data_IF_440138076534
#
_entry.id   IF_440138076534
#
_cell.length_a   1.000
_cell.length_b   1.000
_cell.length_c   1.000
_cell.angle_alpha   90.00
_cell.angle_beta   90.00
_cell.angle_gamma   90.00
#
_symmetry.space_group_name_H-M   'P 1'
#
loop_
_entity.id
_entity.type
_entity.pdbx_description
1 polymer ?
#
# COMPACT_ATOMS: atom_id res chain seq x y z
N UNK A 1 35.92 -29.82 28.57
CA UNK A 1 34.94 -29.67 27.61
C UNK A 1 34.06 -28.83 28.61
N UNK A 2 33.73 -28.29 29.05
CA UNK A 2 33.15 -27.31 29.50
C UNK A 2 33.08 -26.13 28.62
N UNK A 3 33.97 -25.64 27.99
CA UNK A 3 34.51 -24.35 27.32
C UNK A 3 34.22 -24.55 25.64
N UNK A 4 33.66 -25.82 25.29
CA UNK A 4 33.13 -26.01 24.06
C UNK A 4 31.81 -26.14 24.01
N UNK A 5 31.55 -26.51 25.15
CA UNK A 5 29.13 -26.63 25.18
C UNK A 5 29.23 -24.93 25.70
N UNK A 6 30.02 -24.07 26.12
CA UNK A 6 29.53 -22.30 26.62
C UNK A 6 29.95 -21.87 24.86
N UNK A 7 30.75 -22.51 24.37
CA UNK A 7 30.77 -21.93 22.93
C UNK A 7 30.10 -22.07 21.96
N UNK A 8 29.43 -23.61 21.67
CA UNK A 8 28.00 -23.75 21.00
C UNK A 8 27.03 -23.44 21.60
N UNK A 9 26.66 -23.24 22.74
CA UNK A 9 25.36 -22.26 22.95
C UNK A 9 25.40 -20.68 22.33
N UNK A 10 26.79 -20.14 22.71
CA UNK A 10 26.58 -18.45 22.49
C UNK A 10 26.53 -18.43 20.81
N UNK A 11 26.91 -19.60 20.20
CA UNK A 11 26.84 -19.69 18.56
C UNK A 11 24.76 -19.76 18.50
N UNK A 12 24.52 -20.23 18.89
CA UNK A 12 22.73 -21.23 18.65
C UNK A 12 21.74 -19.89 19.31
N UNK A 13 22.48 -18.81 20.14
CA UNK A 13 21.70 -17.45 20.50
C UNK A 13 21.94 -16.35 19.42
N UNK A 14 22.58 -16.62 18.50
CA UNK A 14 22.94 -15.47 17.73
C UNK A 14 22.10 -15.63 16.18
N UNK A 15 21.15 -16.53 16.13
CA UNK A 15 20.30 -16.86 14.91
C UNK A 15 18.89 -16.18 15.80
N UNK A 16 18.53 -15.42 16.01
CA UNK A 16 17.05 -14.94 16.20
C UNK A 16 17.13 -13.67 15.11
N UNK A 17 17.28 -14.07 13.69
CA UNK A 17 16.87 -12.60 12.94
C UNK A 17 15.18 -12.66 12.94
N UNK A 18 15.06 -11.75 13.63
CA UNK A 18 13.76 -11.44 13.65
C UNK A 18 13.63 -10.72 12.00
N UNK A 19 12.67 -11.89 11.36
CA UNK A 19 11.95 -11.74 10.12
C UNK A 19 10.86 -10.69 10.18
N UNK A 20 11.18 -9.72 10.06
CA UNK A 20 9.79 -8.69 10.01
C UNK A 20 8.69 -9.33 9.19
N UNK A 21 7.66 -9.90 9.68
CA UNK A 21 6.42 -9.79 8.58
C UNK A 21 5.72 -8.71 7.92
N UNK A 22 5.80 -8.49 6.99
CA UNK A 22 4.45 -7.85 6.40
C UNK A 22 3.26 -7.41 7.31
N UNK A 23 3.23 -6.11 7.10
CA UNK A 23 2.02 -5.27 7.82
C UNK A 23 0.54 -6.07 6.87
N UNK A 24 -0.67 -6.43 7.46
CA UNK A 24 -1.80 -6.49 6.95
C UNK A 24 -2.50 -4.96 7.38
N UNK A 25 -3.86 -4.62 6.69
CA UNK A 25 -4.84 -4.07 7.46
C UNK A 25 -5.46 -4.50 8.03
N UNK A 26 -5.85 -4.03 9.44
CA UNK A 26 -6.57 -3.98 10.43
C UNK A 26 -8.58 -4.02 9.51
N UNK A 27 -9.27 -4.51 9.73
CA UNK A 27 -10.94 -4.41 9.54
C UNK A 27 -11.43 -3.64 10.52
N UNK A 28 -12.22 -2.64 9.44
CA UNK A 28 -12.98 -2.06 11.28
C UNK A 28 -13.96 -2.68 11.89
N UNK A 29 -14.07 -2.83 13.00
CA UNK A 29 -15.13 -3.21 14.05
C UNK A 29 -16.55 -2.77 12.84
N UNK A 30 -17.66 -3.67 13.59
CA UNK A 30 -18.90 -3.84 13.34
C UNK A 30 -20.11 -2.62 12.97
N UNK A 31 -19.49 -1.29 13.99
CA UNK A 31 -20.55 -0.35 14.24
C UNK A 31 -19.73 0.93 13.26
N UNK A 32 -18.44 0.54 12.35
CA UNK A 32 -17.43 1.32 11.77
C UNK A 32 -17.69 1.00 10.36
N UNK A 33 -18.55 1.64 9.41
CA UNK A 33 -19.55 1.77 8.44
C UNK A 33 -18.69 2.38 7.24
N UNK A 34 -18.75 2.14 5.96
CA UNK A 34 -19.07 2.90 4.58
C UNK A 34 -17.09 3.47 4.53
N UNK A 35 -16.35 2.79 4.92
CA UNK A 35 -14.78 3.03 4.81
C UNK A 35 -14.46 3.16 3.43
N UNK A 36 -14.41 4.40 3.08
CA UNK A 36 -14.44 5.23 1.41
C UNK A 36 -13.33 5.85 1.97
N UNK A 37 -11.69 4.93 1.11
CA UNK A 37 -10.65 5.89 0.89
C UNK A 37 -10.01 6.30 -0.49
N UNK A 38 -10.13 7.11 -1.23
CA UNK A 38 -9.74 7.79 -2.37
C UNK A 38 -8.63 8.75 -2.42
N UNK A 39 -7.94 8.48 -3.53
CA UNK A 39 -7.20 9.67 -3.85
C UNK A 39 -8.23 10.53 -4.62
N UNK A 40 -7.49 12.13 -5.12
CA UNK A 40 -7.99 13.26 -6.10
C UNK A 40 -8.30 12.10 -7.21
N UNK A 41 -6.99 11.96 -7.60
CA UNK A 41 -7.25 11.68 -9.12
C UNK A 41 -7.97 9.91 -9.26
N UNK A 42 -8.53 9.44 -7.99
CA UNK A 42 -8.47 7.96 -8.49
C UNK A 42 -9.94 7.76 -8.93
N UNK A 43 -10.71 7.43 -9.96
CA UNK A 43 -11.68 6.59 -10.53
C UNK A 43 -11.89 5.55 -10.32
N UNK A 44 -11.64 4.66 -9.45
CA UNK A 44 -11.86 3.06 -9.07
C UNK A 44 -11.50 3.43 -7.83
N UNK A 45 -12.72 2.29 -6.84
CA UNK A 45 -12.46 1.67 -5.53
C UNK A 45 -10.89 0.76 -5.53
N UNK A 46 -10.72 0.87 -4.14
CA UNK A 46 -9.42 -0.11 -4.06
C UNK A 46 -8.38 0.59 -3.46
N UNK A 47 -7.34 -0.09 -3.29
CA UNK A 47 -5.99 0.48 -2.73
C UNK A 47 -5.70 2.07 -3.55
N UNK A 48 -5.79 3.06 -2.62
CA UNK A 48 -5.74 4.71 -3.46
C UNK A 48 -3.66 4.08 -4.29
N UNK A 49 -3.52 4.33 -5.17
CA UNK A 49 -2.31 4.53 -5.99
C UNK A 49 -2.65 6.95 -6.34
N UNK A 50 -1.44 6.98 -5.41
CA UNK A 50 -1.32 9.01 -5.68
C UNK A 50 -0.03 9.27 -6.77
N UNK A 51 -0.20 10.36 -6.85
CA UNK A 51 1.00 11.12 -6.92
C UNK A 51 1.71 11.40 -5.94
N UNK A 52 2.86 11.45 -5.79
CA UNK A 52 3.30 12.61 -4.83
C UNK A 52 2.87 14.04 -4.85
N UNK A 53 2.79 14.79 -3.33
CA UNK A 53 1.70 15.85 -3.23
C UNK A 53 0.21 15.59 -3.85
N UNK A 54 -0.75 14.76 -4.33
CA UNK A 54 -2.11 14.90 -4.47
C UNK A 54 -2.40 14.10 -3.08
N UNK A 55 -3.64 15.05 -3.05
CA UNK A 55 -4.77 14.57 -1.94
C UNK A 55 -5.33 13.21 -1.97
N UNK A 56 -5.76 13.17 -0.49
CA UNK A 56 -5.98 11.49 0.20
C UNK A 56 -7.48 11.92 1.13
N UNK A 57 -8.65 11.24 0.72
CA UNK A 57 -10.16 11.32 1.52
C UNK A 57 -9.97 9.79 2.13
N UNK A 58 -10.48 9.81 3.43
CA UNK A 58 -10.63 8.71 4.27
C UNK A 58 -12.02 9.84 4.69
N UNK A 59 -13.06 8.34 4.27
CA UNK A 59 -14.41 8.60 4.93
C UNK A 59 -14.98 7.13 6.01
N UNK A 60 -15.53 7.78 7.01
CA UNK A 60 -16.30 6.08 7.28
C UNK A 60 -17.35 6.97 8.23
N UNK A 61 -18.20 5.90 8.31
CA UNK A 61 -19.12 6.09 9.30
C UNK A 61 -19.53 5.31 10.57
N UNK A 62 -19.48 6.16 11.99
CA UNK A 62 -20.11 5.27 13.28
C UNK A 62 -21.04 5.83 13.06
N UNK A 63 -21.77 4.05 13.70
CA UNK A 63 -23.24 3.60 13.64
C UNK A 63 -23.56 4.04 14.96
N UNK A 64 -22.86 3.77 16.34
CA UNK A 64 -22.67 3.64 17.73
C UNK A 64 -24.27 5.10 18.44
N UNK A 65 -23.71 6.07 17.66
CA UNK A 65 -24.54 7.61 17.32
C UNK A 65 -23.94 8.23 18.46
N UNK A 66 -23.08 8.20 19.13
CA UNK A 66 -22.39 9.24 19.91
C UNK A 66 -20.87 9.77 19.11
N UNK A 67 -20.72 10.80 19.65
CA UNK A 67 -19.35 11.78 19.02
C UNK A 67 -18.44 10.57 19.69
N UNK A 68 -17.37 9.97 19.22
CA UNK A 68 -16.20 9.44 19.03
C UNK A 68 -14.72 10.17 18.84
N UNK A 69 -13.71 9.91 19.55
CA UNK A 69 -12.59 10.38 19.66
C UNK A 69 -11.78 9.67 18.53
N UNK A 70 -11.45 9.84 17.41
CA UNK A 70 -10.78 9.32 16.47
C UNK A 70 -9.11 10.13 16.31
N UNK A 71 -8.19 9.28 16.10
CA UNK A 71 -6.64 9.61 15.73
C UNK A 71 -6.30 9.41 14.47
N UNK A 72 -5.67 9.66 13.64
CA UNK A 72 -5.61 8.88 12.63
C UNK A 72 -3.60 8.73 12.88
N UNK A 73 -3.16 8.23 12.04
CA UNK A 73 -1.61 7.80 12.05
C UNK A 73 -1.45 7.16 11.00
N UNK A 74 0.05 8.12 10.28
CA UNK A 74 0.66 7.81 9.05
C UNK A 74 1.82 6.65 8.94
N UNK A 75 1.89 5.84 8.88
CA UNK A 75 3.40 4.77 8.68
C UNK A 75 3.67 4.36 7.22
N UNK A 76 4.80 4.82 6.94
CA UNK A 76 5.82 4.86 5.75
C UNK A 76 6.28 3.04 6.29
N UNK A 77 5.90 2.21 4.60
CA UNK A 77 6.42 0.72 4.44
C UNK A 77 7.72 0.35 3.63
N UNK A 78 8.30 -0.46 3.95
CA UNK A 78 9.30 -1.00 2.55
C UNK A 78 8.33 -1.46 1.62
N UNK A 79 8.97 -1.94 -0.02
CA UNK A 79 8.27 -2.10 -1.01
C UNK A 79 7.45 -3.43 -0.33
N UNK A 80 8.04 -4.64 0.18
CA UNK A 80 7.23 -5.38 0.99
C UNK A 80 6.16 -5.36 1.70
N UNK A 81 5.95 -4.58 2.25
CA UNK A 81 4.97 -4.12 2.92
C UNK A 81 5.58 -4.49 4.73
N UNK A 82 6.94 -4.47 4.73
CA UNK A 82 7.69 -4.54 6.01
C UNK A 82 8.01 -3.71 6.47
N UNK A 83 7.72 -3.08 8.20
CA UNK A 83 8.19 -2.09 8.81
C UNK A 83 9.68 -1.20 8.46
N UNK A 84 9.24 0.42 8.19
CA UNK A 84 10.72 0.79 7.72
C UNK A 84 11.49 1.02 8.84
N UNK A 85 12.81 1.65 8.71
CA UNK A 85 13.95 2.19 9.94
C UNK A 85 13.48 3.95 9.13
N UNK A 86 13.14 4.34 8.49
CA UNK A 86 13.06 5.73 7.95
C UNK A 86 12.16 6.33 9.31
N UNK A 87 12.98 7.67 9.87
CA UNK A 87 11.90 7.96 10.96
C UNK A 87 10.85 9.45 10.18
N UNK A 88 10.02 9.34 11.29
CA UNK A 88 8.80 10.17 10.45
C UNK A 88 9.03 11.10 9.76
N UNK A 89 10.30 11.87 10.36
CA UNK A 89 10.69 13.42 9.64
C UNK A 89 10.85 13.31 8.19
N UNK A 90 11.46 12.15 7.49
CA UNK A 90 11.80 12.02 6.28
C UNK A 90 10.95 11.83 5.45
N UNK A 91 9.31 11.40 5.76
CA UNK A 91 8.68 11.15 4.75
C UNK A 91 7.14 12.12 5.05
N UNK A 92 7.29 12.47 6.26
CA UNK A 92 5.59 13.44 6.32
C UNK A 92 6.20 14.39 6.83
N UNK A 93 6.02 15.51 6.67
CA UNK A 93 6.23 17.01 7.36
C UNK A 93 4.71 17.24 7.96
N UNK A 94 4.73 17.74 8.87
CA UNK A 94 3.62 17.90 9.81
C UNK A 94 3.59 17.19 11.13
N UNK A 95 2.34 16.87 11.60
CA UNK A 95 2.34 15.96 12.94
C UNK A 95 1.06 15.10 12.21
N UNK A 96 1.46 13.61 12.88
CA UNK A 96 -0.25 12.97 12.95
C UNK A 96 -0.01 12.11 14.14
N UNK A 97 -1.09 11.60 14.23
CA UNK A 97 -1.46 10.80 15.48
C UNK A 97 -2.38 12.31 16.42
N UNK A 98 -2.86 12.94 15.43
CA UNK A 98 -4.01 14.24 15.82
C UNK A 98 -5.18 13.64 15.83
N UNK A 99 -6.49 14.15 16.22
CA UNK A 99 -7.73 13.91 16.26
C UNK A 99 -8.43 14.39 15.00
N UNK A 100 -9.22 13.38 14.51
CA UNK A 100 -10.41 13.53 13.16
C UNK A 100 -11.40 14.80 13.88
N UNK A 101 -11.12 15.95 13.18
CA UNK A 101 -12.20 17.39 13.99
C UNK A 101 -13.46 17.45 12.92
N UNK A 102 -13.40 16.56 11.68
CA UNK A 102 -14.39 16.90 10.58
C UNK A 102 -15.25 15.45 11.18
N UNK A 103 -16.70 15.96 11.56
CA UNK A 103 -17.64 14.81 11.11
C UNK A 103 -18.84 15.83 11.46
N UNK A 104 -19.41 14.87 10.83
CA UNK A 104 -20.98 15.17 10.94
C UNK A 104 -22.22 14.63 11.50
N UNK A 105 -22.46 15.06 12.14
CA UNK A 105 -23.89 13.99 12.83
C UNK A 105 -25.57 13.42 12.21
N UNK A 106 -25.19 12.58 12.39
CA UNK A 106 -26.73 12.05 11.47
C UNK A 106 -28.45 13.08 12.02
N UNK A 107 -29.18 13.59 11.23
CA UNK A 107 -30.56 13.97 11.87
C UNK A 107 -31.73 13.26 11.64
N UNK A 108 -32.48 13.26 12.64
CA UNK A 108 -33.44 12.05 11.88
C UNK A 108 -33.33 11.06 11.21
N UNK A 109 -32.07 10.61 11.73
CA UNK A 109 -32.15 9.11 11.25
C UNK A 109 -33.21 7.99 12.17
N UNK A 110 -33.00 6.83 11.23
CA UNK A 110 -34.08 5.69 12.01
C UNK A 110 -32.17 4.87 13.07
N UNK A 111 -31.09 5.11 12.37
CA UNK A 111 -29.78 4.75 12.84
C UNK A 111 -29.38 5.87 12.56
N UNK A 112 -28.92 6.57 13.88
CA UNK A 112 -27.79 7.51 13.81
C UNK A 112 -26.36 7.41 14.02
N UNK A 113 -26.06 7.84 13.11
CA UNK A 113 -24.61 7.79 12.93
C UNK A 113 -23.88 9.47 12.93
N UNK A 114 -22.24 9.34 13.03
CA UNK A 114 -21.42 10.37 12.98
C UNK A 114 -20.29 9.85 11.78
N UNK A 115 -20.79 10.61 10.75
CA UNK A 115 -19.84 10.58 9.43
C UNK A 115 -18.54 11.55 9.76
N UNK A 116 -17.56 10.70 9.44
CA UNK A 116 -16.04 11.08 10.03
C UNK A 116 -15.27 11.41 8.87
N UNK A 117 -14.55 12.44 8.54
CA UNK A 117 -13.38 13.27 7.02
C UNK A 117 -12.23 13.58 7.28
N UNK A 118 -11.27 12.89 6.85
CA UNK A 118 -10.04 12.75 7.07
C UNK A 118 -9.59 13.22 5.37
N UNK A 119 -9.18 14.72 5.85
CA UNK A 119 -8.59 14.91 4.30
C UNK A 119 -6.81 15.33 4.21
N UNK A 120 -5.64 14.45 3.80
CA UNK A 120 -4.28 14.79 3.85
C UNK A 120 -4.19 14.86 2.13
N UNK A 121 -2.82 16.64 2.28
CA UNK A 121 -2.99 16.86 3.34
C UNK A 121 -3.47 17.92 3.78
N UNK A 122 -3.60 18.44 5.52
CA UNK A 122 -4.52 18.82 6.31
C UNK A 122 -3.71 19.54 7.18
N UNK A 123 -4.14 21.02 8.17
CA UNK A 123 -3.48 22.00 8.69
C UNK A 123 -2.28 20.97 10.08
N UNK A 124 -2.21 19.73 10.33
CA UNK A 124 -1.20 19.44 11.01
C UNK A 124 -0.12 18.50 9.98
N UNK A 125 -1.52 17.76 9.19
CA UNK A 125 0.11 16.64 8.35
C UNK A 125 0.03 17.55 7.01
N UNK A 126 1.30 18.62 7.18
CA UNK A 126 1.47 19.30 5.72
C UNK A 126 1.77 18.55 4.24
N UNK A 127 2.07 17.54 4.10
CA UNK A 127 2.61 17.21 2.79
C UNK A 127 3.47 15.67 3.36
N UNK A 128 3.19 14.44 2.40
CA UNK A 128 4.24 13.34 2.36
C UNK A 128 5.18 13.59 1.29
N UNK A 129 6.61 13.51 1.72
CA UNK A 129 7.96 13.94 1.47
C UNK A 129 8.58 13.08 -0.07
N UNK A 130 7.44 11.92 0.30
CA UNK A 130 8.49 10.32 -0.03
C UNK A 130 7.94 9.53 -0.98
N UNK A 131 7.47 9.31 -2.05
CA UNK A 131 7.31 8.04 -2.71
C UNK A 131 7.59 6.66 -1.97
N UNK A 132 6.20 5.62 -2.24
CA UNK A 132 6.28 4.34 -1.55
C UNK A 132 5.41 4.02 -0.77
N UNK A 133 5.06 2.83 -0.09
CA UNK A 133 4.10 2.27 0.75
C UNK A 133 3.79 3.06 2.04
N UNK A 134 2.61 3.18 2.15
CA UNK A 134 1.86 4.05 3.37
C UNK A 134 0.83 3.13 3.82
N UNK A 135 0.55 3.54 5.03
CA UNK A 135 -0.73 2.60 6.25
C UNK A 135 -1.17 3.81 7.00
N UNK A 136 -2.69 4.13 6.48
CA UNK A 136 -3.16 5.32 7.24
C UNK A 136 -4.10 4.12 8.39
N UNK A 137 -3.53 4.56 9.50
CA UNK A 137 -4.52 3.82 10.94
C UNK A 137 -4.90 4.75 11.48
N UNK A 138 -5.69 4.34 12.15
CA UNK A 138 -7.00 4.96 12.58
C UNK A 138 -7.32 4.31 14.23
N UNK A 139 -7.45 4.90 15.26
CA UNK A 139 -7.30 5.13 16.88
C UNK A 139 -8.34 5.14 17.79
N UNK A 140 -9.32 4.96 18.13
CA UNK A 140 -9.76 5.44 19.52
C UNK A 140 -9.13 6.38 20.37
N UNK A 141 -10.15 6.81 21.19
CA UNK A 141 -8.99 7.83 22.43
C UNK A 141 -8.49 6.60 23.06
N UNK A 142 -8.58 5.74 23.43
CA UNK A 142 -7.96 4.41 24.67
C UNK A 142 -6.60 4.26 23.31
N UNK A 143 -6.38 4.35 22.18
CA UNK A 143 -5.26 4.05 21.83
C UNK A 143 -5.30 2.89 21.33
N UNK A 144 -6.70 2.39 20.94
CA UNK A 144 -6.73 1.21 20.60
C UNK A 144 -7.38 1.11 18.50
N UNK A 145 -6.83 0.42 18.26
CA UNK A 145 -6.49 0.38 16.57
C UNK A 145 -8.06 0.13 15.98
N UNK A 146 -8.37 0.81 15.44
CA UNK A 146 -9.49 0.05 15.36
C UNK A 146 -9.98 -0.16 13.77
N UNK A 147 -8.91 0.49 13.11
CA UNK A 147 -8.80 -0.33 11.04
C UNK A 147 -7.60 0.62 10.52
N UNK A 148 -6.75 0.37 9.77
CA UNK A 148 -6.20 0.83 8.99
C UNK A 148 -6.27 0.22 7.68
N UNK A 149 -5.54 1.19 6.51
CA UNK A 149 -5.95 1.00 5.20
C UNK A 149 -4.46 1.16 4.25
N UNK A 150 -4.15 0.49 3.70
CA UNK A 150 -2.49 0.79 2.64
C UNK A 150 -3.39 1.81 1.73
N UNK A 151 -1.88 2.64 1.35
CA UNK A 151 -2.11 3.33 0.05
C UNK A 151 -0.72 3.67 -0.51
N UNK A 152 -0.47 3.77 -1.40
CA UNK A 152 0.69 3.92 -2.70
C UNK A 152 1.05 5.14 -2.97
N UNK A 153 1.81 6.30 -2.64
CA UNK A 153 2.56 7.16 -3.35
C UNK A 153 3.38 7.18 -4.52
N UNK A 154 3.20 7.33 -5.58
CA UNK A 154 4.26 7.08 -6.79
C UNK A 154 4.90 8.63 -7.45
N UNK A 155 5.95 8.63 -7.75
CA UNK A 155 6.83 9.31 -8.36
C UNK A 155 6.79 9.56 -10.17
N UNK A 156 6.89 9.98 -10.96
CA UNK A 156 6.76 9.77 -11.94
C UNK A 156 8.45 9.92 -12.69
N UNK A 157 9.24 9.28 -11.83
CA UNK A 157 10.48 8.70 -12.83
C UNK A 157 10.66 7.65 -13.47
N UNK A 158 9.90 6.84 -14.07
CA UNK A 158 10.26 5.87 -15.12
C UNK A 158 9.14 5.65 -15.80
N UNK A 159 8.90 5.62 -16.98
CA UNK A 159 8.17 5.52 -18.03
C UNK A 159 7.74 3.60 -18.30
N UNK A 160 6.78 3.31 -17.84
CA UNK A 160 6.01 2.02 -18.20
C UNK A 160 5.05 1.76 -19.17
N UNK A 161 5.92 1.19 -20.66
CA UNK A 161 4.48 0.54 -21.25
C UNK A 161 4.23 -0.37 -20.85
N UNK A 162 2.76 -0.87 -21.33
CA UNK A 162 2.10 -1.83 -20.84
C UNK A 162 1.12 -2.33 -21.76
N UNK A 163 0.63 -3.66 -21.96
CA UNK A 163 0.16 -4.12 -23.08
C UNK A 163 -0.57 -5.51 -22.74
N UNK A 164 -1.95 -5.70 -22.26
CA UNK A 164 -2.71 -6.84 -22.31
C UNK A 164 -2.75 -7.61 -23.64
N UNK A 165 -2.77 -8.81 -23.05
CA UNK A 165 -2.69 -9.52 -24.52
C UNK A 165 -3.22 -11.61 -24.01
N UNK A 166 -3.82 -12.00 -24.78
CA UNK A 166 -4.92 -13.40 -24.74
C UNK A 166 -3.86 -14.01 -24.08
N UNK A 167 -3.82 -15.01 -23.33
CA UNK A 167 -3.10 -15.82 -23.47
C UNK A 167 -2.95 -16.98 -24.23
N UNK A 168 -1.28 -17.28 -24.28
CA UNK A 168 -1.43 -18.96 -25.13
C UNK A 168 -1.41 -20.12 -24.65
N UNK A 169 -1.46 -20.11 -23.67
CA UNK A 169 -1.80 -21.71 -23.26
C UNK A 169 -3.11 -21.51 -23.75
N UNK A 170 -3.68 -22.76 -24.19
CA UNK A 170 -4.93 -23.36 -24.84
C UNK A 170 -5.84 -23.43 -23.61
N UNK A 171 -5.57 -23.97 -22.07
CA UNK A 171 -6.04 -24.08 -21.40
C UNK A 171 -6.91 -22.75 -20.64
N UNK A 172 -6.22 -22.21 -21.14
CA UNK A 172 -6.89 -20.65 -20.01
C UNK A 172 -6.70 -19.21 -21.37
N UNK A 173 -7.27 -19.78 -22.63
CA UNK A 173 -6.92 -18.88 -23.65
C UNK A 173 -8.23 -18.09 -23.65
N UNK A 174 -9.05 -18.39 -23.06
CA UNK A 174 -10.29 -17.79 -22.95
C UNK A 174 -10.47 -17.04 -21.58
N UNK A 175 -9.85 -17.25 -20.38
CA UNK A 175 -10.31 -17.18 -19.35
C UNK A 175 -9.57 -16.63 -18.74
N UNK A 176 -8.39 -16.41 -19.15
CA UNK A 176 -6.95 -15.92 -18.35
C UNK A 176 -6.11 -14.34 -19.68
N UNK A 177 -5.76 -13.80 -19.19
CA UNK A 177 -4.67 -12.10 -19.97
C UNK A 177 -3.57 -12.61 -19.24
N UNK A 178 -2.67 -12.50 -19.74
CA UNK A 178 -1.18 -11.60 -19.32
C UNK A 178 -0.91 -10.26 -20.07
N UNK A 179 0.17 -9.92 -18.85
CA UNK A 179 0.31 -8.36 -18.82
C UNK A 179 1.57 -8.46 -19.30
N UNK A 180 2.24 -7.97 -20.58
CA UNK A 180 3.55 -7.36 -20.84
C UNK A 180 3.64 -6.15 -21.40
N UNK A 181 5.07 -5.74 -20.65
CA UNK A 181 5.42 -4.38 -19.86
C UNK A 181 6.88 -4.39 -20.41
N UNK A 182 7.34 -3.24 -20.48
CA UNK A 182 8.63 -2.75 -20.17
C UNK A 182 8.74 -1.47 -19.81
N UNK A 183 9.69 -1.24 -18.85
CA UNK A 183 10.20 -0.12 -17.83
C UNK A 183 11.53 1.05 -18.27
N UNK A 184 11.22 1.75 -18.58
CA UNK A 184 12.74 2.81 -18.91
C UNK A 184 12.86 3.96 -18.12
N UNK A 185 13.89 4.75 -17.94
CA UNK A 185 13.96 5.87 -17.24
C UNK A 185 15.02 6.70 -17.88
N UNK A 186 14.63 7.61 -18.00
CA UNK A 186 16.31 8.71 -18.18
C UNK A 186 16.70 9.46 -17.42
N UNK A 187 15.71 9.21 -15.91
CA UNK A 187 16.18 10.37 -14.48
C UNK A 187 17.49 9.44 -13.97
N UNK A 188 16.64 7.87 -13.94
CA UNK A 188 16.98 6.89 -13.01
C UNK A 188 18.27 6.45 -13.62
N UNK A 189 20.03 5.87 -12.94
CA UNK A 189 20.47 5.39 -13.34
C UNK A 189 20.23 3.41 -12.84
N UNK A 190 19.65 2.58 -13.56
CA UNK A 190 19.10 1.97 -12.92
C UNK A 190 20.31 0.63 -13.53
N UNK A 191 21.21 0.49 -12.13
CA UNK A 191 22.63 -0.64 -11.84
C UNK A 191 21.81 -2.01 -11.02
N UNK A 192 22.14 -2.91 -11.78
CA UNK A 192 21.76 -4.63 -11.34
C UNK A 192 20.09 -4.10 -11.38
N UNK A 193 19.63 -4.37 -12.81
CA UNK A 193 17.71 -4.44 -12.82
C UNK A 193 17.08 -5.49 -11.99
N UNK A 194 17.75 -7.01 -12.27
CA UNK A 194 17.39 -8.13 -11.06
C UNK A 194 17.27 -7.64 -9.85
N UNK A 195 18.08 -6.54 -9.24
CA UNK A 195 17.76 -6.25 -7.37
C UNK A 195 16.98 -5.25 -7.87
N UNK A 196 17.67 -3.59 -8.63
CA UNK A 196 17.47 -2.71 -8.10
C UNK A 196 15.46 -2.44 -8.76
N UNK A 197 15.15 -2.93 -9.80
CA UNK A 197 13.63 -3.31 -10.09
C UNK A 197 13.21 -3.80 -9.49
N UNK A 198 11.83 -3.16 -8.58
CA UNK A 198 11.08 -4.30 -7.94
C UNK A 198 9.66 -4.13 -8.49
N UNK A 199 9.03 -4.87 -9.13
CA UNK A 199 7.71 -4.73 -10.04
C UNK A 199 6.71 -4.99 -9.30
N UNK A 200 5.67 -4.62 -9.36
CA UNK A 200 3.75 -4.58 -8.62
C UNK A 200 3.33 -4.52 -9.99
N UNK A 201 2.35 -6.03 -10.72
CA UNK A 201 1.34 -5.69 -11.27
C UNK A 201 0.24 -5.91 -10.48
N UNK A 202 -0.71 -5.28 -10.96
CA UNK A 202 -2.00 -5.09 -10.06
C UNK A 202 -3.26 -4.91 -10.94
N UNK A 203 -4.27 -5.54 -10.48
CA UNK A 203 -5.51 -5.90 -11.56
C UNK A 203 -6.73 -4.97 -10.18
N UNK A 204 -6.84 -4.01 -11.05
CA UNK A 204 -8.44 -3.07 -10.84
C UNK A 204 -8.12 -2.40 -9.04
N UNK A 205 -7.24 -1.93 -9.34
CA UNK A 205 -6.50 -1.59 -8.16
C UNK A 205 -6.33 -2.44 -6.93
N UNK A 206 -6.69 -4.20 -6.81
CA UNK A 206 -6.33 -4.40 -5.78
C UNK A 206 -5.48 -5.13 -5.44
N UNK A 207 -4.62 -5.12 -4.19
CA UNK A 207 -3.57 -5.42 -3.79
C UNK A 207 -3.67 -6.74 -3.65
N UNK A 208 -4.12 -7.57 -3.25
CA UNK A 208 -4.60 -8.70 -2.99
C UNK A 208 -4.15 -9.76 -4.34
N UNK A 209 -4.72 -8.95 -6.01
CA UNK A 209 -4.30 -9.41 -7.02
C UNK A 209 -3.02 -9.26 -7.16
N UNK A 210 -2.36 -8.72 -6.56
CA UNK A 210 -0.52 -8.48 -6.43
C UNK A 210 -0.06 -9.39 -7.29
N UNK A 211 0.95 -9.55 -8.42
CA UNK A 211 2.05 -10.00 -8.84
C UNK A 211 3.18 -8.91 -8.66
N UNK A 212 4.27 -9.45 -7.47
CA UNK A 212 5.14 -8.44 -7.68
C UNK A 212 6.71 -9.57 -7.71
N UNK A 213 7.54 -8.88 -8.04
CA UNK A 213 9.17 -9.27 -8.04
C UNK A 213 9.79 -9.75 -9.36
N UNK A 214 9.05 -9.83 -10.45
CA UNK A 214 9.08 -10.23 -11.51
C UNK A 214 10.07 -9.61 -12.12
N UNK A 215 11.05 -10.23 -13.08
CA UNK A 215 12.53 -9.96 -13.19
C UNK A 215 12.54 -9.08 -14.36
N UNK A 216 13.54 -8.60 -15.07
CA UNK A 216 12.92 -8.47 -16.83
C UNK A 216 13.85 -9.58 -17.73
N UNK A 217 13.50 -9.92 -18.38
CA UNK A 217 13.78 -11.05 -19.06
C UNK A 217 15.30 -10.48 -20.15
N UNK A 218 15.09 -9.26 -20.98
CA UNK A 218 16.06 -9.41 -21.28
C UNK A 218 16.13 -7.25 -20.92
N UNK A 219 17.16 -6.72 -21.78
CA UNK A 219 17.16 -5.02 -21.81
C UNK A 219 17.65 -4.89 -23.21
N UNK A 220 16.72 -3.43 -23.75
CA UNK A 220 17.37 -2.89 -25.13
C UNK A 220 18.11 -1.64 -24.56
N UNK A 221 18.94 -1.11 -24.79
CA UNK A 221 19.67 -0.09 -23.97
C UNK A 221 19.15 0.17 -22.20
N UNK A 222 18.44 1.10 -22.17
CA UNK A 222 17.82 1.90 -20.71
C UNK A 222 16.35 1.05 -20.90
N UNK A 223 16.17 0.03 -21.58
CA UNK A 223 14.38 -0.46 -21.65
C UNK A 223 14.58 -1.78 -21.17
N UNK A 224 13.80 -2.29 -19.75
CA UNK A 224 13.77 -3.17 -19.73
C UNK A 224 12.30 -4.37 -19.60
N UNK A 225 12.80 -5.28 -19.82
CA UNK A 225 11.54 -5.90 -20.95
C UNK A 225 11.12 -7.34 -20.25
N UNK A 226 9.68 -7.00 -20.18
CA UNK A 226 8.89 -7.85 -19.23
C UNK A 226 7.58 -8.91 -20.19
N UNK A 227 7.75 -10.04 -20.35
CA UNK A 227 6.80 -10.38 -21.64
C UNK A 227 6.65 -12.10 -21.09
N UNK A 228 6.37 -12.14 -20.00
CA UNK A 228 5.62 -13.33 -19.55
C UNK A 228 4.14 -13.73 -19.72
N UNK A 229 3.93 -14.78 -20.35
CA UNK A 229 3.08 -15.29 -20.27
C UNK A 229 2.30 -15.93 -19.13
N UNK A 230 3.26 -16.62 -18.31
CA UNK A 230 1.64 -16.97 -16.95
C UNK A 230 2.45 -16.22 -16.06
N UNK A 231 3.33 -15.68 -15.34
CA UNK A 231 3.95 -15.71 -14.47
C UNK A 231 3.32 -14.20 -14.01
N UNK A 232 2.84 -13.54 -15.05
CA UNK A 232 2.10 -12.37 -15.18
C UNK A 232 0.62 -12.42 -15.85
N UNK A 233 0.00 -13.09 -15.51
CA UNK A 233 -1.38 -13.44 -15.70
C UNK A 233 -2.46 -13.21 -14.64
N UNK A 234 -3.99 -12.70 -15.40
CA UNK A 234 -4.74 -12.64 -14.44
C UNK A 234 -5.62 -13.44 -14.66
N UNK A 235 -6.92 -13.30 -14.46
CA UNK A 235 -8.18 -14.04 -14.38
C UNK A 235 -9.25 -12.53 -15.67
N UNK A 236 -9.57 -13.06 -16.70
CA UNK A 236 -10.35 -11.51 -16.88
C UNK A 236 -11.61 -11.73 -16.10
N UNK A 237 -11.53 -10.70 -15.78
CA UNK A 237 -13.38 -10.10 -15.22
C UNK A 237 -14.29 -10.25 -16.24
N UNK A 238 -15.33 -11.02 -15.93
CA UNK A 238 -16.51 -11.10 -16.80
C UNK A 238 -17.23 -9.78 -16.61
N UNK A 239 -16.69 -9.24 -17.99
CA UNK A 239 -17.47 -7.27 -17.80
C UNK A 239 -19.31 -7.72 -18.18
#
# INVERSE_FOLDING_TARGET
MINRLVLTLFIAISFSALAQNPEWETIPPDYIRTVNFKGSSSEFSGTPIIRLGERLTLEFDDIIGDEEDYYYVIDYYNFDWTPTTISKNEYLEGFDNVRLVTYENSFNALQLYSHYTLQIPNEDTKRIEKSGNYMLKIYNDSKELMFSRKFIVYENLATVKAQVKRMRDQEFINTKQSVHFSISSDQLLIKNPDIALKTLVIQNNDLNTAISNLRPQYNIGNEYVYRYDTESSFWASNS
#
